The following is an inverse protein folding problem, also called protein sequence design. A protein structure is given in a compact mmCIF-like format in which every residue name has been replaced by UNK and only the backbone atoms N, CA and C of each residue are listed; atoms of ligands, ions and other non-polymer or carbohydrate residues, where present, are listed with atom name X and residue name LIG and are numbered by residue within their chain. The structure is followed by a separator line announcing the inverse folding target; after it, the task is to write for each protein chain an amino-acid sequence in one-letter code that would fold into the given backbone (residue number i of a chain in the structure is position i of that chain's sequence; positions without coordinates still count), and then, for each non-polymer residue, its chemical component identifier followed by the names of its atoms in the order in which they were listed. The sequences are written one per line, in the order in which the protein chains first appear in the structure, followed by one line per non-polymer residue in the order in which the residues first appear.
data_IF_343851082783
#
_entry.id   IF_343851082783
#
_cell.length_a   1.000
_cell.length_b   1.000
_cell.length_c   1.000
_cell.angle_alpha   90.00
_cell.angle_beta   90.00
_cell.angle_gamma   90.00
#
_symmetry.space_group_name_H-M   'P 1'
#
loop_
_entity.id
_entity.type
_entity.pdbx_description
1 polymer ?
#
# COMPACT_ATOMS: atom_id res chain seq x y z
N UNK A 1 -48.40 -3.76 43.24
CA UNK A 1 -47.64 -2.52 42.48
C UNK A 1 -46.32 -2.08 42.24
N UNK A 2 -45.62 -3.38 41.08
CA UNK A 2 -44.34 -3.79 41.09
C UNK A 2 -43.53 -2.24 40.09
N UNK A 3 -42.70 -1.67 40.52
CA UNK A 3 -41.85 -0.74 40.07
C UNK A 3 -40.84 -1.53 39.32
N UNK A 4 -40.89 -1.01 37.71
CA UNK A 4 -40.20 -1.24 36.71
C UNK A 4 -39.00 -0.61 37.15
N UNK A 5 -37.58 -1.19 36.98
CA UNK A 5 -36.53 -0.10 37.24
C UNK A 5 -35.97 -0.26 36.00
N UNK A 6 -35.58 0.79 35.05
CA UNK A 6 -35.33 0.66 33.92
C UNK A 6 -33.64 1.42 34.54
N UNK A 7 -32.91 -0.07 33.96
CA UNK A 7 -31.55 0.17 33.73
C UNK A 7 -31.19 0.24 32.15
N UNK A 8 -30.43 1.85 32.45
CA UNK A 8 -29.28 2.28 30.85
C UNK A 8 -28.31 1.09 30.65
N UNK A 9 -28.78 0.31 29.64
CA UNK A 9 -27.69 0.04 29.10
C UNK A 9 -26.15 0.42 28.77
N UNK A 10 -25.18 -0.16 29.47
CA UNK A 10 -23.98 0.41 29.11
C UNK A 10 -23.33 -0.18 27.92
N UNK A 11 -23.21 0.22 26.54
CA UNK A 11 -22.86 0.13 25.77
C UNK A 11 -21.51 0.71 25.59
N UNK A 12 -20.44 -0.32 26.32
CA UNK A 12 -18.92 -0.12 26.35
C UNK A 12 -18.83 0.03 24.71
N UNK A 13 -18.41 1.25 24.45
CA UNK A 13 -17.28 1.85 23.42
C UNK A 13 -16.03 1.25 23.81
N UNK A 14 -15.64 0.05 22.95
CA UNK A 14 -13.93 -0.17 22.93
C UNK A 14 -13.76 0.94 22.27
N UNK A 15 -12.93 1.94 22.58
CA UNK A 15 -12.02 2.52 21.80
C UNK A 15 -10.87 2.07 21.55
N UNK A 16 -10.30 1.07 20.74
CA UNK A 16 -9.26 0.51 20.57
C UNK A 16 -8.14 1.67 20.09
N UNK A 17 -7.75 2.80 21.31
CA UNK A 17 -6.31 3.42 21.18
C UNK A 17 -5.11 2.29 20.56
N UNK A 18 -5.53 2.13 19.21
CA UNK A 18 -4.11 1.57 18.44
C UNK A 18 -3.39 2.37 18.11
N UNK A 19 -2.62 3.48 19.39
CA UNK A 19 -1.06 4.06 19.19
C UNK A 19 0.02 2.91 18.96
N UNK A 20 -0.07 2.76 17.04
CA UNK A 20 0.76 2.01 16.88
C UNK A 20 2.04 2.74 16.56
N UNK A 21 3.34 3.20 17.76
CA UNK A 21 4.23 3.06 17.13
C UNK A 21 4.76 2.63 16.00
N UNK A 22 5.09 3.66 15.20
CA UNK A 22 5.52 3.05 13.83
C UNK A 22 7.15 2.84 13.87
N UNK A 23 7.14 1.52 13.48
CA UNK A 23 8.39 1.25 13.52
C UNK A 23 9.14 2.27 12.36
N UNK A 24 10.41 2.33 13.00
CA UNK A 24 11.37 2.79 11.92
C UNK A 24 12.53 1.97 11.30
N UNK A 25 11.24 1.08 10.81
CA UNK A 25 12.05 0.00 9.63
C UNK A 25 13.08 0.34 9.11
N UNK A 26 14.55 -0.03 9.36
CA UNK A 26 15.46 -0.19 8.06
C UNK A 26 14.43 -0.57 6.81
N UNK A 27 13.69 0.14 6.07
CA UNK A 27 13.11 0.10 5.13
C UNK A 27 14.07 -0.42 3.92
N UNK A 28 15.34 -0.29 3.74
CA UNK A 28 15.82 0.28 2.33
C UNK A 28 15.82 -0.79 1.17
N UNK A 29 15.87 -2.08 1.90
CA UNK A 29 16.18 -3.40 1.08
C UNK A 29 14.59 -3.84 0.54
N UNK A 30 13.93 -4.13 2.05
CA UNK A 30 12.74 -4.47 2.29
C UNK A 30 11.58 -3.81 1.45
N UNK A 31 11.76 -2.62 1.24
CA UNK A 31 10.99 -1.57 0.12
C UNK A 31 11.09 -2.27 -1.31
N UNK A 32 12.47 -2.97 -1.84
CA UNK A 32 12.32 -2.97 -2.70
C UNK A 32 11.65 -4.31 -3.46
N UNK A 33 11.63 -5.34 -2.53
CA UNK A 33 11.20 -6.79 -2.91
C UNK A 33 9.54 -6.75 -2.26
N UNK A 34 9.01 -5.78 -1.71
CA UNK A 34 7.86 -5.48 -1.50
C UNK A 34 7.47 -4.53 -2.03
N UNK A 35 8.02 -3.81 -2.86
CA UNK A 35 7.60 -3.04 -4.06
C UNK A 35 7.43 -3.38 -5.62
N UNK A 36 8.42 -4.53 -5.71
CA UNK A 36 8.29 -5.06 -6.85
C UNK A 36 7.47 -6.21 -6.83
N UNK A 37 6.81 -7.18 -5.58
CA UNK A 37 5.74 -7.55 -5.77
C UNK A 37 4.21 -6.88 -5.82
N UNK A 38 4.23 -6.05 -5.18
CA UNK A 38 3.38 -4.88 -5.33
C UNK A 38 2.90 -4.69 -7.18
N UNK A 39 3.94 -4.22 -7.97
CA UNK A 39 3.37 -3.88 -9.27
C UNK A 39 3.41 -5.16 -9.63
N UNK A 40 4.06 -6.51 -9.55
CA UNK A 40 3.56 -7.66 -10.21
C UNK A 40 2.21 -8.13 -10.01
N UNK A 41 1.84 -7.85 -8.94
CA UNK A 41 0.53 -8.32 -8.37
C UNK A 41 -0.18 -7.69 -8.83
N UNK A 42 -0.30 -5.99 -8.93
CA UNK A 42 -1.26 -5.44 -10.16
C UNK A 42 -1.41 -5.65 -11.37
N UNK A 43 -0.35 -5.72 -11.98
CA UNK A 43 -0.07 -6.11 -13.04
C UNK A 43 -1.08 -7.36 -13.71
N UNK A 44 -1.08 -8.82 -13.08
CA UNK A 44 -1.50 -9.59 -12.21
C UNK A 44 -3.01 -9.74 -12.54
N UNK A 45 -3.31 -9.00 -11.98
CA UNK A 45 -4.82 -8.67 -12.01
C UNK A 45 -5.20 -7.42 -12.71
N UNK A 46 -4.37 -7.26 -13.58
CA UNK A 46 -5.00 -5.49 -14.46
C UNK A 46 -5.12 -6.82 -15.82
N UNK A 47 -4.27 -7.51 -15.95
CA UNK A 47 -4.35 -9.09 -17.13
C UNK A 47 -5.14 -9.74 -17.05
N UNK A 48 -5.79 -10.17 -15.42
CA UNK A 48 -6.84 -10.91 -15.36
C UNK A 48 -8.74 -9.99 -15.64
N UNK A 49 -8.22 -9.03 -15.29
CA UNK A 49 -9.88 -8.16 -16.02
C UNK A 49 -9.95 -8.07 -17.36
N UNK A 50 -8.74 -7.46 -18.04
CA UNK A 50 -8.40 -7.92 -19.85
C UNK A 50 -9.02 -8.77 -19.96
N UNK A 51 -8.28 -10.24 -19.31
CA UNK A 51 -9.04 -11.63 -20.17
C UNK A 51 -10.74 -11.93 -20.09
N UNK A 52 -10.96 -11.27 -19.37
CA UNK A 52 -12.49 -11.71 -18.53
C UNK A 52 -13.72 -11.70 -19.79
N UNK A 53 -14.32 -12.55 -20.05
CA UNK A 53 -15.59 -12.26 -21.26
C UNK A 53 -16.24 -11.69 -20.99
N UNK A 54 -16.53 -10.79 -22.15
CA UNK A 54 -17.21 -9.54 -22.06
C UNK A 54 -16.16 -8.45 -21.62
N UNK A 55 -16.52 -7.39 -22.61
CA UNK A 55 -15.53 -6.58 -23.09
C UNK A 55 -16.27 -4.91 -21.99
N UNK A 56 -16.45 -5.19 -20.80
CA UNK A 56 -17.14 -4.83 -19.88
C UNK A 56 -16.29 -3.15 -19.73
N UNK A 57 -16.88 -2.18 -19.46
CA UNK A 57 -16.48 -0.83 -19.11
C UNK A 57 -15.59 -1.07 -17.37
N UNK A 58 -16.34 -1.80 -17.09
CA UNK A 58 -15.83 -1.80 -15.55
C UNK A 58 -14.77 -2.85 -15.09
N UNK A 59 -14.74 -4.01 -16.27
CA UNK A 59 -13.27 -4.74 -15.96
C UNK A 59 -12.17 -3.71 -16.97
N UNK A 60 -12.70 -2.77 -17.66
CA UNK A 60 -11.28 -1.87 -18.72
C UNK A 60 -11.13 -0.65 -17.31
N UNK A 61 -12.02 -0.14 -16.74
CA UNK A 61 -12.04 0.55 -15.26
C UNK A 61 -10.98 -0.13 -14.43
N UNK A 62 -11.45 -1.09 -13.85
CA UNK A 62 -10.78 -1.98 -13.10
C UNK A 62 -8.76 -2.34 -13.57
N UNK A 63 -8.75 -2.97 -14.81
CA UNK A 63 -7.72 -2.82 -15.79
C UNK A 63 -6.99 -1.32 -14.97
N UNK A 64 -7.28 -0.29 -15.83
CA UNK A 64 -6.66 0.97 -15.71
C UNK A 64 -6.19 1.02 -14.35
N UNK A 65 -6.97 1.35 -13.54
CA UNK A 65 -6.97 1.76 -11.83
C UNK A 65 -5.49 0.51 -11.45
N UNK A 66 -5.12 -0.33 -11.37
CA UNK A 66 -4.43 -1.20 -11.28
C UNK A 66 -2.95 -0.87 -12.13
N UNK A 67 -2.90 -1.02 -13.60
CA UNK A 67 -1.75 -0.39 -14.33
C UNK A 67 -1.35 1.04 -13.71
N UNK A 68 -2.69 1.79 -13.37
CA UNK A 68 -2.26 3.06 -12.52
C UNK A 68 -1.27 2.77 -11.55
N UNK A 69 -1.63 2.28 -10.72
CA UNK A 69 -1.33 2.03 -9.13
C UNK A 69 0.32 1.34 -9.51
N UNK A 70 0.71 0.23 -10.36
CA UNK A 70 1.70 -0.11 -11.12
C UNK A 70 2.76 1.02 -11.38
N UNK A 71 2.03 2.32 -12.53
CA UNK A 71 3.06 3.06 -12.66
C UNK A 71 3.40 3.71 -11.81
N UNK A 72 2.50 3.87 -10.59
CA UNK A 72 2.87 4.81 -9.73
C UNK A 72 4.21 4.25 -8.66
N UNK A 73 4.10 2.85 -8.74
CA UNK A 73 5.09 2.23 -7.59
C UNK A 73 6.25 2.20 -8.60
N UNK A 74 6.38 2.10 -9.67
CA UNK A 74 7.19 2.27 -11.05
C UNK A 74 8.17 3.59 -10.64
N UNK A 75 7.21 4.72 -11.32
CA UNK A 75 7.88 5.95 -10.33
C UNK A 75 8.68 6.31 -9.36
N UNK A 76 8.19 5.46 -8.56
CA UNK A 76 8.84 5.61 -7.11
C UNK A 76 10.05 5.06 -7.05
N UNK A 77 10.12 3.56 -7.73
CA UNK A 77 11.34 2.89 -7.42
C UNK A 77 12.62 3.80 -8.52
N UNK A 78 12.01 4.50 -9.67
CA UNK A 78 13.06 5.09 -10.65
C UNK A 78 13.02 6.52 -9.74
N UNK A 79 13.01 7.38 -8.69
CA UNK A 79 13.26 8.39 -8.05
C UNK A 79 13.87 7.87 -7.18
N UNK A 80 14.17 6.70 -6.03
CA UNK A 80 14.70 6.14 -5.54
C UNK A 80 15.85 5.42 -5.88
N UNK A 81 16.20 5.67 -7.68
CA UNK A 81 17.88 5.58 -7.57
C UNK A 81 17.94 6.45 -8.16
N UNK A 82 18.41 7.78 -7.45
CA UNK A 82 19.30 9.11 -7.42
C UNK A 82 20.59 8.19 -7.45
N UNK A 83 21.31 8.88 -8.15
CA UNK A 83 22.54 8.82 -8.50
C UNK A 83 23.77 8.26 -7.98
N UNK A 84 24.50 7.72 -7.57
CA UNK A 84 25.56 7.50 -6.53
C UNK A 84 26.61 8.88 -6.49
N UNK A 85 26.19 9.66 -5.35
CA UNK A 85 26.74 10.57 -4.91
C UNK A 85 28.32 10.84 -4.93
N UNK A 86 28.70 12.25 -5.21
CA UNK A 86 29.67 12.48 -5.63
C UNK A 86 31.17 11.50 -5.12
N UNK A 87 31.45 10.26 -5.34
CA UNK A 87 33.14 9.70 -5.05
C UNK A 87 33.69 11.06 -4.31
N UNK A 88 34.14 10.77 -3.08
CA UNK A 88 34.34 11.68 -2.31
C UNK A 88 36.29 11.10 -2.79
N UNK A 89 36.94 11.48 -3.57
CA UNK A 89 38.18 11.51 -4.02
C UNK A 89 38.81 12.56 -2.72
N UNK A 90 38.46 11.67 -1.33
CA UNK A 90 39.91 12.01 -0.53
C UNK A 90 40.80 10.88 -0.93
N UNK A 91 42.16 10.83 -1.48
CA UNK A 91 43.11 9.50 -1.12
C UNK A 91 44.06 10.52 -1.22
N UNK A 92 44.26 10.49 0.30
CA UNK A 92 45.83 11.88 0.87
C UNK A 92 46.68 10.63 0.75
N UNK A 93 48.03 11.06 -0.35
CA UNK A 93 48.89 10.76 -0.07
C UNK A 93 50.00 11.77 -0.69
#
# INVERSE_FOLDING_TARGET
MTKVIHLPSPRAVIRVQTSARTPKQNTCATDGIQRQQAIENALSMALYFMRQPGNTAANVWAATARTNRALTLLKQASEGIAPLGPVNATVGA
#
